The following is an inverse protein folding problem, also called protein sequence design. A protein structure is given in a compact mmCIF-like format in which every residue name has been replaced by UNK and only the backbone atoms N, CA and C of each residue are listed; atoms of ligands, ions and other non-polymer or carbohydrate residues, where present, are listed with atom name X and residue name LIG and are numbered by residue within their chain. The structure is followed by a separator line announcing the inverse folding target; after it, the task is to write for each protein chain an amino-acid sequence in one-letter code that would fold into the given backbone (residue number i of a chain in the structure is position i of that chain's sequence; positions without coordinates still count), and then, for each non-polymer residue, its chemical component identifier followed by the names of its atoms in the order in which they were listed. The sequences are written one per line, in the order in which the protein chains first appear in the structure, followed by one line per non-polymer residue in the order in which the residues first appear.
data_IF_526311208088
#
_entry.id   IF_526311208088
#
_cell.length_a   1.000
_cell.length_b   1.000
_cell.length_c   1.000
_cell.angle_alpha   90.00
_cell.angle_beta   90.00
_cell.angle_gamma   90.00
#
_symmetry.space_group_name_H-M   'P 1'
#
loop_
_entity.id
_entity.type
_entity.pdbx_description
1 polymer ?
#
# COMPACT_ATOMS: atom_id res chain seq x y z
N UNK A 1 19.58 -12.69 21.11
CA UNK A 1 19.03 -11.94 22.50
C UNK A 1 17.64 -13.48 22.87
N UNK A 2 18.32 -14.26 23.79
CA UNK A 2 17.24 -14.77 23.97
C UNK A 2 16.26 -13.76 25.36
N UNK A 3 14.89 -14.45 25.02
CA UNK A 3 13.35 -14.06 25.32
C UNK A 3 13.21 -13.86 26.91
N UNK A 4 13.87 -12.75 27.45
CA UNK A 4 13.58 -12.93 28.96
C UNK A 4 12.74 -12.38 29.85
N UNK A 5 11.61 -12.19 28.75
CA UNK A 5 10.16 -11.80 29.34
C UNK A 5 9.03 -13.19 29.48
N UNK A 6 8.63 -12.96 30.69
CA UNK A 6 7.95 -13.95 31.30
C UNK A 6 6.32 -13.89 31.01
N UNK A 7 5.51 -15.14 30.39
CA UNK A 7 4.35 -14.99 29.30
C UNK A 7 3.49 -14.06 29.39
N UNK A 8 3.38 -13.71 30.98
CA UNK A 8 2.35 -12.68 31.63
C UNK A 8 3.00 -10.87 30.94
N UNK A 9 4.07 -11.03 31.18
CA UNK A 9 4.75 -9.62 31.02
C UNK A 9 4.61 -9.41 29.56
N UNK A 10 4.58 -10.83 28.45
CA UNK A 10 4.70 -10.66 27.08
C UNK A 10 3.28 -10.44 26.89
N UNK A 11 2.17 -10.71 27.31
CA UNK A 11 0.60 -10.75 26.91
C UNK A 11 0.49 -9.07 27.32
N UNK A 12 1.18 -8.47 28.52
CA UNK A 12 0.84 -7.21 28.73
C UNK A 12 1.54 -6.01 27.79
N UNK A 13 2.56 -6.63 27.02
CA UNK A 13 3.30 -5.80 26.32
C UNK A 13 2.41 -6.11 24.82
N UNK A 14 2.07 -7.13 24.54
CA UNK A 14 1.19 -7.42 23.18
C UNK A 14 0.13 -6.64 23.37
N UNK A 15 -0.66 -6.86 24.48
CA UNK A 15 -1.95 -5.48 24.28
C UNK A 15 -2.42 -4.40 24.76
N UNK A 16 -1.18 -3.59 24.62
CA UNK A 16 -0.51 -2.31 24.80
C UNK A 16 -0.15 -2.16 23.20
N UNK A 17 -0.03 -3.16 22.28
CA UNK A 17 0.38 -2.42 20.67
C UNK A 17 -1.09 -1.87 19.91
N UNK A 18 -0.24 -0.37 19.90
CA UNK A 18 -1.51 0.02 19.21
C UNK A 18 -1.84 -0.65 17.76
N UNK A 19 -2.84 -0.88 17.14
CA UNK A 19 -2.81 -0.92 15.67
C UNK A 19 -3.46 -0.03 15.00
N UNK A 20 -3.56 0.79 15.35
CA UNK A 20 -4.26 2.32 15.16
C UNK A 20 -3.58 3.76 15.58
N UNK A 21 -3.60 4.89 14.65
CA UNK A 21 -2.82 5.59 15.43
C UNK A 21 -1.72 5.82 15.70
N UNK A 22 -0.49 5.17 15.01
CA UNK A 22 1.10 4.91 15.35
C UNK A 22 1.19 6.25 15.21
N UNK A 23 2.53 6.77 16.12
CA UNK A 23 3.65 7.28 15.58
C UNK A 23 3.83 7.71 13.96
N UNK A 24 3.93 6.80 13.25
CA UNK A 24 4.18 6.85 11.98
C UNK A 24 2.87 7.72 11.47
N UNK A 25 2.10 7.01 11.24
CA UNK A 25 0.87 7.31 10.81
C UNK A 25 0.52 8.50 10.99
N UNK A 26 0.77 9.27 12.42
CA UNK A 26 0.67 10.31 12.97
C UNK A 26 1.25 11.62 12.42
N UNK A 27 2.73 11.18 11.77
CA UNK A 27 3.74 12.22 11.26
C UNK A 27 3.51 11.92 9.76
N UNK A 28 2.81 11.21 9.15
CA UNK A 28 2.56 11.28 7.56
C UNK A 28 1.16 12.40 7.44
N UNK A 29 -0.14 11.76 8.54
CA UNK A 29 -1.07 12.68 8.37
C UNK A 29 -0.75 13.84 8.78
N UNK A 30 0.39 14.46 9.85
CA UNK A 30 0.88 15.61 9.87
C UNK A 30 1.23 16.53 8.56
N UNK A 31 2.04 15.60 7.96
CA UNK A 31 2.99 16.62 6.93
C UNK A 31 1.74 16.57 6.17
N UNK A 32 1.51 15.46 5.48
CA UNK A 32 0.34 16.01 4.51
C UNK A 32 -0.86 17.36 4.64
N UNK A 33 -0.84 17.04 6.12
CA UNK A 33 -2.08 18.36 6.51
C UNK A 33 -1.46 19.54 5.98
N UNK A 34 0.23 19.65 6.61
CA UNK A 34 0.80 21.26 6.73
C UNK A 34 0.73 21.70 5.27
N UNK A 35 1.09 20.39 3.92
CA UNK A 35 1.26 20.99 2.92
C UNK A 35 -0.09 21.12 2.14
N UNK A 36 -0.86 20.85 3.03
CA UNK A 36 -2.50 21.64 2.20
C UNK A 36 -3.21 20.33 1.59
N UNK A 37 -2.67 18.75 1.42
CA UNK A 37 -3.48 17.99 1.24
C UNK A 37 -4.45 17.36 2.05
N UNK A 38 -5.83 17.09 1.50
CA UNK A 38 -6.82 16.79 2.05
C UNK A 38 -6.67 14.96 1.95
N UNK A 39 -7.19 14.81 3.16
CA UNK A 39 -7.65 13.03 3.15
C UNK A 39 -8.55 12.50 3.87
N UNK A 40 -9.13 11.33 3.97
CA UNK A 40 -9.53 10.38 4.75
C UNK A 40 -8.93 9.34 5.86
N UNK A 41 -9.25 8.89 6.83
CA UNK A 41 -8.66 7.70 7.62
C UNK A 41 -9.79 6.86 7.81
N UNK A 42 -9.58 5.63 8.33
CA UNK A 42 -10.58 4.84 8.31
C UNK A 42 -11.93 4.21 7.21
N UNK A 43 -11.79 4.65 6.18
CA UNK A 43 -12.37 4.74 5.13
C UNK A 43 -13.25 3.34 4.89
N UNK A 44 -14.59 2.65 5.52
CA UNK A 44 -15.41 1.80 4.92
C UNK A 44 -15.15 1.23 3.17
N UNK A 45 -15.55 -0.12 3.15
CA UNK A 45 -15.28 -0.46 1.73
C UNK A 45 -14.14 -0.19 0.86
N UNK A 46 -12.66 0.42 1.28
CA UNK A 46 -11.31 0.42 0.58
C UNK A 46 -10.57 -0.87 1.15
N UNK A 47 -10.53 -1.91 -0.04
CA UNK A 47 -9.58 -3.18 0.43
C UNK A 47 -8.34 -2.62 1.59
N UNK A 48 -7.98 -3.73 2.55
CA UNK A 48 -7.06 -3.53 2.97
C UNK A 48 -6.70 -2.13 4.20
N UNK A 49 -7.75 -1.18 4.23
CA UNK A 49 -8.08 -0.69 5.07
C UNK A 49 -6.82 0.58 5.06
N UNK A 50 -6.48 1.22 4.26
CA UNK A 50 -5.33 1.98 4.00
C UNK A 50 -5.17 3.08 4.96
N UNK A 51 -4.37 3.70 5.60
CA UNK A 51 -4.35 4.76 6.87
C UNK A 51 -4.28 5.68 6.28
N UNK A 52 -4.68 6.51 4.95
CA UNK A 52 -4.81 7.89 4.35
C UNK A 52 -5.49 7.20 2.86
N UNK A 53 -6.85 8.18 2.92
CA UNK A 53 -7.11 7.84 1.45
C UNK A 53 -7.37 9.45 0.88
N UNK A 54 -6.47 9.48 -0.16
CA UNK A 54 -6.98 10.47 -0.72
C UNK A 54 -8.12 10.76 -2.25
N UNK A 55 -9.07 11.15 -2.10
CA UNK A 55 -9.69 10.77 -2.81
C UNK A 55 -9.47 11.70 -4.50
N UNK A 56 -9.14 13.12 -4.51
CA UNK A 56 -8.84 13.37 -5.54
C UNK A 56 -7.81 13.02 -6.36
N UNK A 57 -6.65 12.09 -5.60
CA UNK A 57 -5.68 11.78 -6.17
C UNK A 57 -5.79 10.47 -6.74
N UNK A 58 -7.10 9.59 -6.42
CA UNK A 58 -6.92 7.71 -6.18
C UNK A 58 -6.36 6.99 -5.68
N UNK A 59 -5.54 8.08 -4.64
CA UNK A 59 -4.10 7.30 -3.67
C UNK A 59 -5.21 6.60 -2.79
N UNK A 60 -4.60 5.41 -2.39
CA UNK A 60 -4.65 4.78 -0.85
C UNK A 60 -2.88 4.67 -0.51
N UNK A 61 -2.76 5.12 1.22
CA UNK A 61 -1.46 5.46 1.51
C UNK A 61 -1.72 4.01 2.65
N UNK A 62 -0.58 3.28 2.96
CA UNK A 62 -0.66 2.05 3.68
C UNK A 62 0.89 2.60 4.15
N UNK A 63 0.84 2.56 5.94
CA UNK A 63 1.51 3.11 6.87
C UNK A 63 2.30 1.69 7.45
N UNK A 64 3.47 0.71 7.00
CA UNK A 64 3.85 -0.68 7.74
C UNK A 64 4.47 -0.38 8.73
N UNK A 65 4.63 -1.48 9.79
CA UNK A 65 5.53 -1.55 10.82
C UNK A 65 6.24 -2.38 10.23
N UNK A 66 7.98 -2.24 10.11
CA UNK A 66 8.79 -3.43 9.42
C UNK A 66 8.51 -4.32 9.83
N UNK A 67 8.32 -4.90 11.35
CA UNK A 67 8.59 -6.03 11.84
C UNK A 67 7.40 -7.05 11.63
N UNK A 68 5.52 -5.98 11.46
CA UNK A 68 4.83 -7.02 11.11
C UNK A 68 4.78 -7.20 9.72
N UNK A 69 5.01 -6.50 8.50
CA UNK A 69 4.77 -6.72 7.19
C UNK A 69 6.15 -7.13 6.73
N UNK A 70 7.16 -7.60 7.63
CA UNK A 70 8.85 -8.63 6.95
C UNK A 70 9.33 -7.37 6.18
N UNK A 71 9.47 -6.14 6.46
CA UNK A 71 10.66 -5.05 5.98
C UNK A 71 11.68 -5.42 5.06
N UNK A 72 12.20 -6.11 3.67
CA UNK A 72 13.15 -6.11 3.51
C UNK A 72 13.43 -7.69 3.81
N UNK A 73 12.99 -8.23 4.26
CA UNK A 73 12.90 -10.07 4.92
C UNK A 73 12.53 -11.10 3.68
N UNK A 74 13.71 -11.03 3.49
CA UNK A 74 13.26 -12.79 2.07
C UNK A 74 13.38 -13.57 2.80
N UNK A 75 12.33 -14.75 2.51
CA UNK A 75 11.95 -16.20 2.75
C UNK A 75 11.59 -16.89 1.38
N UNK A 76 13.35 -17.63 1.31
CA UNK A 76 13.57 -18.54 -0.01
C UNK A 76 13.13 -19.89 0.99
N UNK A 77 12.09 -20.63 0.17
CA UNK A 77 12.60 -22.31 0.07
C UNK A 77 13.24 -22.67 -0.90
N UNK A 78 14.04 -23.86 -0.92
CA UNK A 78 14.70 -24.16 -1.66
C UNK A 78 13.91 -25.18 -2.20
N UNK A 79 12.72 -25.66 -2.55
CA UNK A 79 12.16 -26.37 -2.83
C UNK A 79 10.68 -25.56 -4.10
N UNK A 80 10.74 -24.68 -3.61
CA UNK A 80 9.61 -23.66 -4.48
C UNK A 80 10.43 -22.38 -4.84
N UNK A 81 10.88 -22.04 -5.86
CA UNK A 81 11.77 -20.73 -6.59
C UNK A 81 11.15 -19.75 -6.71
N UNK A 82 10.07 -19.65 -5.79
CA UNK A 82 9.10 -18.33 -5.47
C UNK A 82 10.22 -17.32 -4.29
N UNK A 83 10.41 -16.38 -4.73
CA UNK A 83 11.23 -15.44 -4.19
C UNK A 83 10.38 -14.56 -3.70
N UNK A 84 9.42 -14.43 -2.62
CA UNK A 84 8.61 -13.11 -2.16
C UNK A 84 9.52 -12.12 -1.17
N UNK A 85 10.12 -11.03 -2.58
CA UNK A 85 10.67 -10.37 -2.06
C UNK A 85 10.64 -9.30 -2.56
N UNK A 86 9.60 -8.15 -2.16
CA UNK A 86 9.60 -6.84 -2.65
C UNK A 86 10.98 -5.86 -2.43
N UNK A 87 11.45 -5.72 -4.04
CA UNK A 87 12.10 -5.12 -5.09
C UNK A 87 11.67 -4.86 -6.27
N UNK A 88 11.60 -3.41 -6.49
CA UNK A 88 11.03 -2.56 -7.34
C UNK A 88 12.08 -3.57 -9.20
N UNK A 89 10.97 -4.08 -9.26
CA UNK A 89 11.13 -4.31 -10.86
C UNK A 89 10.05 -5.20 -11.45
N UNK A 90 9.37 -5.39 -12.06
CA UNK A 90 8.07 -6.30 -12.93
C UNK A 90 9.06 -7.30 -12.93
N UNK A 91 8.19 -8.26 -12.38
CA UNK A 91 8.24 -9.62 -13.07
C UNK A 91 7.32 -10.51 -12.94
N UNK A 92 6.94 -11.23 -14.01
CA UNK A 92 5.55 -12.00 -14.16
C UNK A 92 5.53 -13.25 -12.96
N UNK A 93 3.90 -12.34 -12.75
CA UNK A 93 3.31 -13.49 -11.95
C UNK A 93 2.58 -14.46 -12.53
N UNK A 94 3.39 -16.13 -12.51
CA UNK A 94 2.64 -17.15 -12.39
C UNK A 94 1.46 -17.73 -11.93
N UNK A 95 0.49 -17.73 -12.66
CA UNK A 95 -0.68 -18.39 -12.16
C UNK A 95 -0.69 -19.45 -10.73
N UNK A 96 -0.74 -18.69 -9.60
CA UNK A 96 -0.33 -20.36 -8.61
C UNK A 96 -2.04 -20.23 -8.01
N UNK A 97 -2.68 -21.69 -8.15
CA UNK A 97 -3.84 -22.14 -7.75
C UNK A 97 -3.64 -22.03 -6.12
N UNK A 98 -4.65 -21.43 -5.72
CA UNK A 98 -4.92 -21.29 -4.62
C UNK A 98 -5.56 -22.41 -3.41
N UNK A 99 -4.02 -23.13 -2.94
CA UNK A 99 -4.29 -24.11 -1.94
C UNK A 99 -3.45 -23.86 -0.52
N UNK A 100 -4.66 -23.47 0.58
CA UNK A 100 -4.04 -23.06 1.31
C UNK A 100 -3.30 -24.41 2.17
N UNK A 101 -2.01 -24.67 1.81
CA UNK A 101 -1.45 -25.68 2.73
C UNK A 101 -0.58 -24.77 3.43
N UNK A 102 -0.77 -25.49 5.19
CA UNK A 102 0.18 -25.20 5.69
C UNK A 102 1.75 -25.23 5.47
N UNK A 103 1.96 -24.27 5.48
CA UNK A 103 3.67 -23.98 5.57
C UNK A 103 4.42 -24.95 5.83
N UNK A 104 5.21 -25.88 6.08
CA UNK A 104 6.23 -26.62 6.46
C UNK A 104 7.74 -25.84 6.51
N UNK A 105 8.08 -25.49 7.63
CA UNK A 105 9.26 -24.24 7.26
C UNK A 105 10.62 -25.49 7.30
N UNK A 106 10.56 -26.46 7.33
CA UNK A 106 11.57 -27.43 6.95
C UNK A 106 12.31 -26.93 5.80
N UNK A 107 13.73 -26.30 6.03
CA UNK A 107 14.76 -26.20 4.90
C UNK A 107 14.45 -24.46 4.42
N UNK A 108 13.45 -23.96 5.11
CA UNK A 108 13.10 -21.85 5.05
C UNK A 108 14.74 -21.39 5.31
N UNK A 109 15.16 -20.52 4.19
CA UNK A 109 16.42 -20.09 4.52
C UNK A 109 15.29 -18.49 4.90
N UNK A 110 16.00 -17.68 6.03
CA UNK A 110 15.51 -16.48 5.99
C UNK A 110 16.40 -15.25 6.29
N UNK A 111 16.42 -14.50 5.52
CA UNK A 111 17.35 -12.92 5.92
C UNK A 111 16.81 -12.21 6.34
N UNK A 112 17.23 -11.56 7.08
CA UNK A 112 16.72 -10.91 8.10
C UNK A 112 17.02 -9.26 7.73
N UNK A 113 16.21 -7.90 7.24
CA UNK A 113 16.69 -6.89 7.17
C UNK A 113 17.40 -6.22 8.37
N UNK A 114 17.96 -4.98 8.36
CA UNK A 114 18.67 -3.97 8.85
C UNK A 114 17.39 -3.48 10.23
N UNK A 115 15.86 -3.02 9.50
CA UNK A 115 15.06 -2.84 10.32
C UNK A 115 13.70 -3.79 10.40
N UNK A 116 14.01 -5.11 10.47
CA UNK A 116 13.12 -6.22 10.31
C UNK A 116 13.98 -7.71 10.79
N UNK A 117 14.06 -7.94 11.95
CA UNK A 117 14.67 -9.12 12.56
C UNK A 117 13.89 -10.14 13.29
N UNK A 118 13.68 -11.39 12.79
CA UNK A 118 12.43 -12.26 13.20
C UNK A 118 13.02 -12.91 14.35
N UNK A 119 12.70 -13.28 15.41
CA UNK A 119 12.92 -13.72 16.75
C UNK A 119 13.46 -15.11 17.01
N UNK A 120 14.28 -15.63 17.24
CA UNK A 120 15.03 -16.89 17.41
C UNK A 120 13.99 -17.74 18.80
N UNK A 121 12.52 -17.37 18.99
CA UNK A 121 11.93 -17.99 19.93
C UNK A 121 10.75 -18.18 18.93
N UNK A 122 10.08 -19.26 18.94
CA UNK A 122 8.74 -19.78 17.87
C UNK A 122 9.40 -19.11 16.38
N UNK A 123 10.19 -19.22 15.61
CA UNK A 123 10.72 -18.78 14.62
C UNK A 123 9.63 -18.85 13.10
N UNK A 124 9.15 -20.44 13.46
CA UNK A 124 8.51 -20.94 12.01
C UNK A 124 7.21 -20.17 12.37
N UNK A 125 6.32 -19.59 13.17
CA UNK A 125 5.15 -19.17 13.83
C UNK A 125 5.38 -17.51 13.10
N UNK A 126 6.00 -16.94 13.57
CA UNK A 126 6.53 -15.81 12.74
C UNK A 126 7.12 -15.73 11.62
N UNK A 127 7.46 -16.52 10.81
CA UNK A 127 7.85 -16.34 9.55
C UNK A 127 6.38 -16.87 8.59
N UNK A 128 5.61 -17.85 8.99
CA UNK A 128 4.33 -18.28 8.99
C UNK A 128 3.46 -16.98 8.65
N UNK A 129 3.26 -15.81 9.94
CA UNK A 129 2.60 -14.91 10.16
C UNK A 129 3.25 -13.92 9.59
N UNK A 130 4.14 -13.58 8.75
CA UNK A 130 4.09 -12.67 7.86
C UNK A 130 4.14 -12.78 7.05
N UNK A 131 4.88 -14.23 6.07
CA UNK A 131 3.97 -14.59 4.73
C UNK A 131 2.75 -14.38 4.53
N UNK A 132 1.59 -14.65 5.64
CA UNK A 132 0.26 -14.46 5.36
C UNK A 132 0.21 -12.98 5.49
N UNK A 133 0.84 -11.98 6.56
CA UNK A 133 0.38 -10.40 5.95
C UNK A 133 0.85 -10.04 5.08
N UNK A 134 2.34 -10.70 3.83
CA UNK A 134 2.66 -10.04 2.64
C UNK A 134 1.68 -10.22 1.96
N UNK A 135 0.81 -10.76 1.68
CA UNK A 135 0.17 -11.83 0.65
C UNK A 135 -0.97 -11.03 0.87
N UNK A 136 -2.00 -11.23 2.15
CA UNK A 136 -2.86 -10.82 2.00
C UNK A 136 -2.21 -8.86 1.91
N UNK A 137 -1.80 -8.39 2.32
CA UNK A 137 -1.14 -7.30 1.95
C UNK A 137 -1.39 -7.17 0.21
N UNK A 138 -0.32 -7.41 0.02
CA UNK A 138 -0.38 -7.79 -1.87
C UNK A 138 -1.22 -7.97 -1.86
N UNK A 139 -2.60 -8.94 -2.03
CA UNK A 139 -3.91 -8.76 -2.28
C UNK A 139 -4.63 -7.71 -2.94
N UNK A 140 -4.72 -7.06 -1.48
CA UNK A 140 -5.47 -6.12 -1.74
C UNK A 140 -4.72 -4.95 -2.30
N UNK A 141 -3.73 -4.43 -2.36
CA UNK A 141 -2.90 -3.47 -3.33
C UNK A 141 -3.06 -4.03 -4.51
N UNK A 142 -3.24 -5.10 -5.11
CA UNK A 142 -3.70 -5.93 -6.44
C UNK A 142 -4.95 -5.39 -6.95
N UNK A 143 -6.17 -5.43 -5.78
CA UNK A 143 -7.44 -4.80 -6.17
C UNK A 143 -7.54 -3.59 -5.99
N UNK A 144 -7.28 -2.93 -5.22
CA UNK A 144 -7.21 -1.42 -5.52
C UNK A 144 -6.40 -1.10 -6.60
N UNK A 145 -5.57 -1.32 -7.20
CA UNK A 145 -4.71 -0.76 -8.43
C UNK A 145 -5.39 -1.41 -9.41
N UNK A 146 -6.40 -2.62 -9.77
CA UNK A 146 -7.44 -3.30 -10.79
C UNK A 146 -8.62 -2.13 -10.60
N UNK A 147 -8.79 -1.66 -9.38
CA UNK A 147 -9.57 -0.34 -9.47
C UNK A 147 -9.15 0.90 -9.70
N UNK A 148 -8.12 1.07 -10.34
CA UNK A 148 -7.55 2.41 -10.42
C UNK A 148 -7.34 3.19 -9.46
N UNK A 149 -6.77 2.92 -8.33
CA UNK A 149 -6.10 3.51 -7.39
C UNK A 149 -4.80 3.08 -7.49
N UNK A 150 -3.51 4.57 -6.90
CA UNK A 150 -2.74 4.83 -6.96
C UNK A 150 -2.13 3.65 -5.49
N UNK A 151 -1.45 2.73 -5.00
CA UNK A 151 -1.03 2.40 -3.69
C UNK A 151 -0.04 2.68 -3.13
N UNK A 152 0.72 3.51 -2.41
CA UNK A 152 1.41 3.76 -1.65
C UNK A 152 1.69 3.42 -0.20
N UNK A 153 3.47 2.32 -0.48
CA UNK A 153 3.47 1.71 0.24
C UNK A 153 4.70 2.59 1.75
N UNK A 154 4.00 3.16 2.55
CA UNK A 154 5.25 3.49 3.35
C UNK A 154 5.72 2.65 4.68
N UNK A 155 7.35 2.56 4.94
CA UNK A 155 7.53 2.02 6.12
C UNK A 155 8.15 2.64 7.39
N UNK A 156 7.49 2.06 8.32
CA UNK A 156 8.29 2.98 9.42
C UNK A 156 9.76 3.10 10.04
N UNK A 157 10.72 2.43 9.28
CA UNK A 157 11.66 2.93 9.29
C UNK A 157 12.35 4.53 8.32
N UNK A 158 11.47 4.51 7.27
CA UNK A 158 11.24 5.59 6.65
C UNK A 158 10.55 6.28 7.10
N UNK A 159 9.86 6.54 7.72
CA UNK A 159 9.14 7.76 8.58
C UNK A 159 9.65 8.07 9.95
N UNK A 160 10.81 7.94 10.44
CA UNK A 160 12.03 8.25 11.21
C UNK A 160 12.55 9.99 10.55
N UNK A 161 12.49 10.70 12.04
CA UNK A 161 12.49 12.54 11.95
C UNK A 161 13.29 12.55 10.98
N UNK A 162 14.53 12.45 10.86
CA UNK A 162 15.90 12.33 9.92
C UNK A 162 15.04 11.81 8.52
N UNK A 163 14.56 11.19 8.04
CA UNK A 163 14.53 10.45 6.59
C UNK A 163 12.74 11.52 6.15
N UNK A 164 12.05 11.51 7.28
CA UNK A 164 10.64 11.79 7.26
C UNK A 164 10.03 12.61 6.09
N UNK A 165 11.01 14.21 5.88
CA UNK A 165 11.00 14.85 4.71
C UNK A 165 11.57 14.44 3.28
N UNK A 166 11.99 13.32 3.38
CA UNK A 166 12.71 13.50 1.81
C UNK A 166 12.01 12.21 1.36
N UNK A 167 11.36 11.18 2.58
CA UNK A 167 10.47 10.15 2.01
C UNK A 167 9.02 10.88 1.63
N UNK A 168 8.53 12.01 2.26
CA UNK A 168 7.31 12.55 2.03
C UNK A 168 7.42 13.76 0.72
N UNK A 169 9.00 13.86 0.39
CA UNK A 169 8.54 14.74 -1.13
C UNK A 169 8.37 13.87 -1.85
N UNK A 170 8.95 11.97 -1.83
CA UNK A 170 8.55 11.30 -3.15
C UNK A 170 7.80 11.22 -2.95
N UNK A 171 6.78 11.21 -1.83
CA UNK A 171 4.88 10.87 -1.76
C UNK A 171 4.53 11.48 -2.54
N UNK A 172 4.58 13.38 -2.98
CA UNK A 172 4.38 14.23 -2.96
C UNK A 172 4.54 14.26 -4.91
N UNK A 173 5.91 13.96 -4.93
CA UNK A 173 5.83 13.77 -6.68
C UNK A 173 5.59 12.90 -7.25
N UNK A 174 4.99 11.39 -6.58
CA UNK A 174 4.22 10.22 -6.75
C UNK A 174 3.14 10.33 -7.13
N UNK A 175 1.91 11.26 -6.05
CA UNK A 175 0.50 11.59 -5.97
C UNK A 175 0.69 12.92 -7.37
N UNK A 176 1.71 13.75 -7.27
CA UNK A 176 1.42 14.73 -8.90
C UNK A 176 1.54 13.60 -9.99
N UNK A 177 3.14 12.85 -10.13
CA UNK A 177 3.02 12.09 -11.43
C UNK A 177 1.66 11.28 -11.96
N UNK A 178 0.89 10.95 -11.02
CA UNK A 178 -0.01 9.86 -10.84
C UNK A 178 -1.44 11.00 -11.58
N UNK A 179 -1.76 11.87 -10.61
CA UNK A 179 -2.94 12.94 -11.49
C UNK A 179 -2.81 13.47 -12.26
N UNK A 180 -1.47 13.95 -12.68
CA UNK A 180 -1.55 14.32 -13.90
C UNK A 180 -1.87 13.01 -15.44
N UNK A 181 -1.60 11.62 -14.81
CA UNK A 181 -1.79 10.79 -16.03
C UNK A 181 -3.18 10.79 -15.98
N UNK A 182 -3.57 10.25 -14.64
CA UNK A 182 -5.37 10.06 -14.75
C UNK A 182 -6.08 11.61 -14.98
N UNK A 183 -5.73 12.73 -15.71
CA UNK A 183 -5.87 13.93 -15.51
C UNK A 183 -6.06 13.88 -17.42
N UNK A 184 -4.99 13.60 -17.68
CA UNK A 184 -4.88 13.44 -19.14
C UNK A 184 -5.28 12.37 -19.86
N UNK A 185 -5.53 11.32 -19.37
CA UNK A 185 -6.91 10.25 -19.81
C UNK A 185 -8.03 10.81 -19.90
N UNK A 186 -8.73 11.48 -18.41
CA UNK A 186 -10.21 11.83 -18.41
C UNK A 186 -10.15 12.83 -19.82
N UNK A 187 -9.26 14.16 -19.99
CA UNK A 187 -9.18 14.99 -21.01
C UNK A 187 -9.60 14.39 -22.34
N UNK A 188 -8.58 13.56 -22.89
CA UNK A 188 -8.94 12.42 -23.85
C UNK A 188 -10.10 11.81 -24.42
N UNK A 189 -10.55 11.57 -23.26
CA UNK A 189 -11.98 10.65 -22.74
C UNK A 189 -12.87 12.00 -23.09
N UNK A 190 -12.82 12.77 -22.68
CA UNK A 190 -13.72 14.19 -23.02
C UNK A 190 -14.02 14.31 -24.58
N UNK A 191 -12.87 14.76 -25.38
CA UNK A 191 -12.65 15.28 -26.32
C UNK A 191 -13.11 14.34 -27.35
N UNK A 192 -13.03 12.97 -27.50
CA UNK A 192 -13.93 11.76 -27.95
C UNK A 192 -15.43 12.10 -28.52
N UNK A 193 -15.74 12.02 -26.80
CA UNK A 193 -17.63 12.22 -26.55
C UNK A 193 -18.14 13.60 -27.74
N UNK A 194 -17.51 14.62 -27.50
CA UNK A 194 -17.50 16.08 -28.62
C UNK A 194 -17.42 15.95 -29.82
N UNK A 195 -16.14 15.28 -30.52
CA UNK A 195 -16.25 14.86 -31.83
C UNK A 195 -17.45 13.77 -32.46
N UNK A 196 -18.17 12.95 -31.71
CA UNK A 196 -18.96 12.26 -31.89
C UNK A 196 -20.72 12.67 -31.47
N UNK A 197 -20.94 14.26 -31.31
CA UNK A 197 -22.12 14.59 -31.24
C UNK A 197 -22.44 15.10 -32.83
N UNK A 198 -23.72 15.03 -33.23
CA UNK A 198 -24.12 15.88 -33.80
C UNK A 198 -24.85 16.96 -33.60
N UNK A 199 -24.10 17.77 -34.39
CA UNK A 199 -24.00 19.34 -34.52
C UNK A 199 -25.37 19.11 -34.68
N UNK A 200 -26.09 20.14 -33.44
CA UNK A 200 -27.28 19.79 -33.85
C UNK A 200 -28.06 21.37 -34.86
N UNK A 201 -28.70 20.80 -35.92
CA UNK A 201 -29.22 21.64 -37.10
C UNK A 201 -29.30 23.21 -36.42
N UNK A 202 -28.84 24.14 -36.50
CA UNK A 202 -29.29 25.16 -36.60
C UNK A 202 -30.86 25.60 -36.88
N UNK A 203 -31.65 25.47 -36.68
CA UNK A 203 -33.10 26.64 -36.94
C UNK A 203 -33.17 27.81 -37.02
N UNK A 204 -32.77 28.53 -38.43
CA UNK A 204 -33.08 29.89 -38.73
C UNK A 204 -34.50 29.77 -38.04
N UNK A 205 -34.15 30.84 -36.89
CA UNK A 205 -35.20 31.59 -36.67
C UNK A 205 -35.25 32.78 -37.64
N UNK A 206 -36.71 32.46 -38.24
CA UNK A 206 -37.37 33.27 -39.25
C UNK A 206 -37.81 34.56 -38.29
N UNK A 207 -37.10 35.77 -38.35
CA UNK A 207 -37.64 37.07 -38.02
C UNK A 207 -38.60 37.62 -38.77
N UNK A 208 -40.42 37.17 -38.73
CA UNK A 208 -41.15 37.94 -39.67
C UNK A 208 -40.85 39.19 -39.48
N UNK A 209 -41.19 39.82 -41.04
CA UNK A 209 -41.13 41.61 -40.56
C UNK A 209 -42.70 41.76 -40.41
N UNK A 210 -43.12 42.30 -39.18
CA UNK A 210 -44.39 43.35 -39.33
C UNK A 210 -44.02 44.77 -38.77
#
# INVERSE_FOLDING_TARGET
MSDTMTPQQRHYCMSRIRSKDTTPEKRVRKWLWKHGYRYRICVKGVPGKPDVVMRKYRTAIFVNGCFWHGHGVQVTDDRLQVTVGGSDSGVAVGKVEEKCVPYKVEGVKVENSECCRIPQSNTEFWIQKIIRNQERDQQNYRILQENGWQVIVLWECQLKPKLLEHTMLQVEVQLHNYYLKTFDRRSKQYIHVEEDMPMAAENPIDYGNE
#
